data_IF_580744844982
#
_entry.id   IF_580744844982
#
_cell.length_a   1.000
_cell.length_b   1.000
_cell.length_c   1.000
_cell.angle_alpha   90.00
_cell.angle_beta   90.00
_cell.angle_gamma   90.00
#
_symmetry.space_group_name_H-M   'P 1'
#
loop_
_entity.id
_entity.type
_entity.pdbx_description
1 polymer ?
#
# COMPACT_ATOMS: atom_id res chain seq x y z
N UNK A 1 -16.85 -5.08 -7.77
CA UNK A 1 -18.12 -3.30 -7.14
C UNK A 1 -17.49 -2.78 -8.43
N UNK A 2 -17.91 -1.39 -8.33
CA UNK A 2 -17.55 -0.30 -9.18
C UNK A 2 -16.32 -0.10 -9.04
N UNK A 3 -15.11 -0.13 -9.71
CA UNK A 3 -13.43 0.08 -9.21
C UNK A 3 -13.44 1.42 -8.46
N UNK A 4 -14.46 2.23 -9.16
CA UNK A 4 -13.97 4.12 -8.62
C UNK A 4 -14.40 4.03 -7.06
N UNK A 5 -15.82 3.65 -7.09
CA UNK A 5 -16.02 3.12 -5.75
C UNK A 5 -15.19 2.31 -4.04
N UNK A 6 -14.33 1.04 -5.07
CA UNK A 6 -13.86 0.65 -4.22
C UNK A 6 -12.57 1.25 -3.97
N UNK A 7 -11.75 2.19 -5.21
CA UNK A 7 -10.65 3.09 -5.08
C UNK A 7 -10.91 4.18 -3.53
N UNK A 8 -11.95 4.71 -4.17
CA UNK A 8 -12.19 6.21 -3.11
C UNK A 8 -12.96 5.72 -1.82
N UNK A 9 -12.88 4.43 -1.56
CA UNK A 9 -13.23 4.02 0.24
C UNK A 9 -11.75 3.73 0.58
N UNK A 10 -10.81 2.93 -0.25
CA UNK A 10 -9.57 2.67 -0.23
C UNK A 10 -8.55 4.36 0.43
N UNK A 11 -8.49 4.67 -1.15
CA UNK A 11 -7.98 6.29 -0.45
C UNK A 11 -8.34 7.00 0.72
N UNK A 12 -9.82 6.86 1.19
CA UNK A 12 -10.37 7.66 2.34
C UNK A 12 -10.05 6.54 3.51
N UNK A 13 -9.90 5.57 3.47
CA UNK A 13 -8.95 4.79 4.80
C UNK A 13 -7.90 4.95 5.14
N UNK A 14 -7.05 5.79 3.98
CA UNK A 14 -5.67 6.23 4.07
C UNK A 14 -5.79 7.48 5.01
N UNK A 15 -6.64 8.17 4.31
CA UNK A 15 -6.80 9.76 4.81
C UNK A 15 -7.31 9.72 6.23
N UNK A 16 -7.86 8.80 6.84
CA UNK A 16 -8.65 8.39 7.85
C UNK A 16 -7.79 7.97 8.62
N UNK A 17 -6.28 7.27 8.53
CA UNK A 17 -5.28 6.65 8.74
C UNK A 17 -4.45 7.67 9.48
N UNK A 18 -4.28 8.61 8.41
CA UNK A 18 -3.28 9.38 9.09
C UNK A 18 -3.81 10.77 10.01
N UNK A 19 -5.22 11.06 9.09
CA UNK A 19 -6.33 11.73 10.63
C UNK A 19 -6.60 11.55 11.49
N UNK A 20 -6.30 9.89 12.08
CA UNK A 20 -6.87 9.56 13.99
C UNK A 20 -5.50 10.50 14.27
N UNK A 21 -6.29 10.92 15.54
CA UNK A 21 -5.35 10.83 16.92
C UNK A 21 -6.05 11.10 18.44
N UNK A 22 -5.58 10.03 19.35
CA UNK A 22 -3.91 10.40 19.55
C UNK A 22 -3.49 9.19 18.69
N UNK A 23 -2.23 8.95 17.81
CA UNK A 23 -1.54 7.55 17.02
C UNK A 23 -0.08 7.59 17.63
N UNK A 24 0.00 6.90 18.51
CA UNK A 24 0.99 6.69 19.36
C UNK A 24 2.32 6.08 18.66
N UNK A 25 3.64 6.88 18.29
CA UNK A 25 4.81 6.51 17.69
C UNK A 25 4.46 6.33 16.16
N UNK A 26 3.62 7.27 15.62
CA UNK A 26 3.38 7.54 14.15
C UNK A 26 2.89 8.87 14.29
N UNK A 27 3.35 9.66 12.79
CA UNK A 27 2.68 10.52 12.21
C UNK A 27 0.89 10.74 12.40
N UNK A 28 0.75 12.05 13.11
CA UNK A 28 -0.81 12.30 12.67
C UNK A 28 -0.91 13.79 12.86
N UNK A 29 -2.38 14.39 13.14
CA UNK A 29 -2.22 15.75 12.77
C UNK A 29 -1.81 16.73 13.91
N UNK A 30 -1.07 16.28 14.77
CA UNK A 30 -0.89 17.30 15.46
C UNK A 30 0.88 16.57 15.77
N UNK A 31 1.48 15.57 15.31
CA UNK A 31 3.04 15.00 15.78
C UNK A 31 3.24 14.71 14.09
N UNK A 32 4.55 15.22 14.09
CA UNK A 32 4.98 14.59 12.98
C UNK A 32 6.65 14.36 13.13
N UNK A 33 7.29 13.95 12.25
CA UNK A 33 8.68 13.76 12.29
C UNK A 33 9.63 14.48 11.86
N UNK A 34 10.76 14.78 11.77
CA UNK A 34 11.79 15.39 11.47
C UNK A 34 11.70 15.58 9.83
N UNK A 35 11.53 14.53 9.22
CA UNK A 35 11.33 14.13 7.27
C UNK A 35 10.09 13.87 7.21
N UNK A 36 9.20 13.81 7.58
CA UNK A 36 8.09 13.10 7.24
C UNK A 36 6.68 14.32 8.39
N UNK A 37 6.05 14.94 7.57
CA UNK A 37 4.91 15.22 8.02
C UNK A 37 3.31 14.78 7.85
N UNK A 38 2.18 15.04 7.91
CA UNK A 38 1.04 15.17 8.26
C UNK A 38 0.59 15.19 6.03
N UNK A 39 1.16 16.07 6.26
CA UNK A 39 1.14 16.33 4.76
C UNK A 39 1.40 15.48 3.40
N UNK A 40 2.65 15.10 3.63
CA UNK A 40 3.26 14.19 3.38
C UNK A 40 2.32 12.76 2.72
N UNK A 41 1.49 12.06 4.03
CA UNK A 41 0.42 11.07 4.16
C UNK A 41 -0.61 11.76 3.09
N UNK A 42 -1.10 12.52 3.29
CA UNK A 42 -2.45 13.66 2.71
C UNK A 42 -1.86 13.22 1.42
N UNK A 43 -0.43 13.95 0.55
CA UNK A 43 -0.30 13.73 -0.88
C UNK A 43 -0.21 12.51 -1.29
N UNK A 44 0.38 11.21 -0.89
CA UNK A 44 0.64 10.43 -0.90
C UNK A 44 -1.09 9.38 -0.73
N UNK A 45 -1.65 9.45 0.17
CA UNK A 45 -3.11 9.36 -0.10
C UNK A 45 -3.67 9.45 -1.64
N UNK A 46 -3.63 11.12 -2.12
CA UNK A 46 -4.34 11.32 -3.49
C UNK A 46 -3.34 10.89 -5.03
N UNK A 47 -1.98 10.58 -4.59
CA UNK A 47 -1.11 10.04 -5.40
C UNK A 47 -1.21 8.08 -6.01
N UNK A 48 -1.63 7.67 -4.80
CA UNK A 48 -1.80 6.31 -4.62
C UNK A 48 -3.46 6.09 -5.43
N UNK A 49 -4.35 6.73 -5.94
CA UNK A 49 -5.75 6.35 -5.94
C UNK A 49 -5.36 5.78 -7.67
N UNK A 50 -5.06 6.08 -8.47
CA UNK A 50 -4.56 5.40 -9.71
C UNK A 50 -4.41 3.96 -9.25
N UNK A 51 -3.39 3.20 -8.99
CA UNK A 51 -2.52 2.47 -8.59
C UNK A 51 -4.12 1.48 -7.53
N UNK A 52 -4.93 1.73 -6.64
CA UNK A 52 -6.29 1.24 -6.23
C UNK A 52 -7.25 1.01 -7.28
N UNK A 53 -7.55 1.86 -7.86
CA UNK A 53 -8.11 1.94 -9.28
C UNK A 53 -7.59 0.64 -10.09
N UNK A 54 -6.60 0.52 -9.88
CA UNK A 54 -6.03 -0.56 -11.18
C UNK A 54 -6.12 -1.83 -10.56
N UNK A 55 -6.01 -1.93 -9.41
CA UNK A 55 -6.06 -3.32 -8.47
C UNK A 55 -7.47 -3.58 -8.32
N UNK A 56 -8.89 -2.43 -7.66
CA UNK A 56 -9.83 -2.86 -8.01
C UNK A 56 -10.41 -3.55 -9.80
N UNK A 57 -9.41 -3.48 -10.27
CA UNK A 57 -10.32 -4.06 -11.90
C UNK A 57 -9.35 -5.46 -12.08
N UNK A 58 -8.19 -5.38 -11.36
CA UNK A 58 -7.15 -6.98 -11.70
C UNK A 58 -7.55 -8.33 -10.65
N UNK A 59 -7.08 -9.30 -11.43
CA UNK A 59 -7.46 -10.89 -10.11
C UNK A 59 -5.99 -11.09 -9.98
N UNK A 60 -4.90 -10.46 -10.48
CA UNK A 60 -3.22 -10.80 -10.47
C UNK A 60 -2.03 -9.96 -10.58
N UNK A 61 -0.73 -10.00 -9.68
CA UNK A 61 -0.04 -8.68 -10.36
C UNK A 61 0.12 -8.10 -8.85
N UNK A 62 -0.25 -8.40 -7.51
CA UNK A 62 -0.08 -7.96 -6.13
C UNK A 62 1.32 -7.36 -6.02
N UNK A 63 2.24 -7.82 -6.21
CA UNK A 63 3.44 -7.33 -5.70
C UNK A 63 3.86 -6.28 -6.81
N UNK A 64 3.97 -6.28 -8.31
CA UNK A 64 3.96 -5.17 -9.28
C UNK A 64 2.96 -3.51 -8.59
N UNK A 65 1.75 -3.78 -8.13
CA UNK A 65 0.38 -2.51 -7.97
C UNK A 65 1.17 -2.28 -6.55
N UNK A 66 2.10 -2.92 -5.49
CA UNK A 66 2.49 -2.86 -4.49
C UNK A 66 4.01 -2.07 -4.49
N UNK A 67 4.54 -2.38 -5.36
CA UNK A 67 5.69 -1.88 -6.18
C UNK A 67 5.36 -0.43 -6.66
N UNK A 68 4.35 -0.32 -7.83
CA UNK A 68 3.84 0.76 -8.30
C UNK A 68 3.60 1.84 -7.57
N UNK A 69 2.37 1.40 -6.39
CA UNK A 69 1.91 2.41 -5.36
C UNK A 69 2.84 2.95 -4.80
N UNK A 70 3.91 2.11 -4.11
CA UNK A 70 5.07 2.73 -3.68
C UNK A 70 5.53 3.74 -3.79
N UNK A 71 6.00 3.89 -5.65
CA UNK A 71 6.58 4.61 -6.39
C UNK A 71 5.68 5.66 -6.53
N UNK A 72 4.50 5.84 -6.98
CA UNK A 72 3.14 6.93 -6.64
C UNK A 72 3.68 7.41 -5.63
N UNK A 73 3.88 7.09 -4.37
CA UNK A 73 3.98 7.60 -3.18
C UNK A 73 5.10 8.47 -3.16
N UNK A 74 6.28 7.70 -3.64
CA UNK A 74 7.30 8.80 -3.92
C UNK A 74 7.21 9.71 -4.28
N UNK A 75 6.75 9.38 -5.68
CA UNK A 75 7.32 10.44 -6.53
C UNK A 75 6.26 12.09 -6.21
N UNK A 76 4.99 11.86 -5.49
CA UNK A 76 4.36 13.46 -4.87
C UNK A 76 4.79 14.15 -3.75
N UNK A 77 5.68 13.15 -2.67
CA UNK A 77 5.85 13.58 -1.72
C UNK A 77 7.40 13.39 -1.51
N UNK A 78 8.03 14.35 -0.69
CA UNK A 78 9.60 13.87 -0.31
C UNK A 78 9.77 13.45 1.16
N UNK A 79 8.84 13.24 2.01
CA UNK A 79 8.98 12.27 3.62
C UNK A 79 9.24 11.28 3.53
N UNK A 80 9.43 10.62 2.69
CA UNK A 80 9.98 8.94 2.64
C UNK A 80 8.87 8.13 2.67
N UNK A 81 9.29 7.30 3.51
CA UNK A 81 7.74 6.50 4.02
C UNK A 81 6.57 6.65 4.69
N UNK A 82 5.74 6.45 3.44
CA UNK A 82 4.46 6.74 4.56
C UNK A 82 3.05 5.87 4.42
N UNK A 83 2.66 5.42 3.44
CA UNK A 83 1.58 4.50 3.45
C UNK A 83 2.09 2.82 2.98
N UNK A 84 3.48 2.59 3.18
CA UNK A 84 3.69 1.32 1.99
C UNK A 84 3.22 0.08 2.53
N UNK A 85 3.45 0.36 4.39
CA UNK A 85 2.61 -1.46 4.74
C UNK A 85 1.20 -1.02 4.49
N UNK A 86 0.58 0.17 4.85
CA UNK A 86 -0.67 -0.01 4.29
C UNK A 86 -1.34 -0.57 3.01
N UNK A 87 -0.47 -0.21 2.15
CA UNK A 87 -0.29 -0.76 0.61
C UNK A 87 -0.48 -2.34 0.44
N UNK A 88 0.17 -2.88 1.51
CA UNK A 88 0.14 -4.54 1.42
C UNK A 88 -1.24 -5.17 1.59
N UNK A 89 -2.12 -4.11 2.55
CA UNK A 89 -3.14 -4.97 3.01
C UNK A 89 -4.46 -4.54 1.84
N UNK A 90 -4.50 -2.85 1.39
CA UNK A 90 -5.18 -2.44 0.35
C UNK A 90 -5.08 -2.91 -1.27
N UNK A 91 -4.30 -3.44 -1.68
CA UNK A 91 -4.08 -3.96 -2.78
C UNK A 91 -4.84 -5.05 -3.55
N UNK A 92 -4.67 -6.24 -2.43
CA UNK A 92 -5.23 -7.09 -2.10
C UNK A 92 -6.84 -7.27 -1.70
N UNK A 93 -6.87 -5.92 -1.34
CA UNK A 93 -8.49 -5.81 -0.66
C UNK A 93 -9.62 -5.11 -1.73
N UNK A 94 -8.60 -4.49 -2.72
CA UNK A 94 -8.97 -3.74 -3.61
C UNK A 94 -9.23 -4.49 -4.57
N UNK A 95 -8.73 -5.17 -5.05
CA UNK A 95 -8.30 -6.80 -5.89
C UNK A 95 -10.30 -7.50 -5.55
N UNK A 96 -9.77 -7.98 -4.27
CA UNK A 96 -11.11 -8.39 -3.86
C UNK A 96 -12.47 -7.99 -3.88
N UNK A 97 -12.16 -6.76 -3.57
CA UNK A 97 -13.91 -6.30 -3.33
C UNK A 97 -13.94 -5.73 -4.83
N UNK A 98 -13.40 -5.40 -5.86
CA UNK A 98 -13.39 -5.35 -7.37
C UNK A 98 -14.10 -6.50 -7.79
N UNK A 99 -13.45 -7.94 -7.92
CA UNK A 99 -14.59 -9.22 -8.12
C UNK A 99 -15.55 -9.61 -7.77
N UNK A 100 -16.24 -8.93 -6.82
CA UNK A 100 -17.59 -8.92 -6.22
C UNK A 100 -18.58 -8.30 -6.43
N UNK A 101 -19.58 -8.82 -6.89
CA UNK A 101 -20.60 -8.10 -7.13
C UNK A 101 -21.32 -7.09 -6.70
N UNK A 102 -21.23 -6.91 -5.53
CA UNK A 102 -21.89 -5.91 -4.09
C UNK A 102 -21.19 -6.06 -3.22
N UNK A 103 -20.94 -5.38 -1.92
CA UNK A 103 -20.66 -5.45 -1.03
C UNK A 103 -20.96 -6.71 -0.14
N UNK A 104 -20.23 -7.77 -0.01
CA UNK A 104 -20.08 -8.71 0.91
C UNK A 104 -18.54 -9.09 1.26
N UNK A 105 -18.57 -8.52 2.93
CA UNK A 105 -17.41 -8.85 3.55
C UNK A 105 -16.92 -10.06 3.70
N UNK A 106 -17.90 -11.09 3.84
CA UNK A 106 -17.13 -12.56 3.53
C UNK A 106 -16.70 -13.21 2.38
N UNK A 107 -17.76 -12.97 1.04
CA UNK A 107 -16.97 -12.92 -0.25
C UNK A 107 -15.86 -12.08 -0.38
N UNK A 108 -15.70 -11.33 0.23
CA UNK A 108 -14.86 -9.95 0.11
C UNK A 108 -13.21 -10.92 0.56
N UNK A 109 -13.71 -11.41 2.01
CA UNK A 109 -12.46 -12.26 2.73
C UNK A 109 -12.28 -13.23 1.94
N UNK A 110 -13.21 -14.06 1.05
CA UNK A 110 -12.68 -15.55 0.80
C UNK A 110 -12.11 -14.55 -0.62
N UNK A 111 -12.48 -13.87 -1.52
CA UNK A 111 -11.89 -13.33 -2.64
C UNK A 111 -10.26 -13.00 -2.19
N UNK A 112 -10.11 -12.34 -0.88
CA UNK A 112 -8.43 -11.80 -0.65
C UNK A 112 -7.87 -12.88 -0.40
N UNK A 113 -8.49 -13.95 0.65
CA UNK A 113 -7.27 -14.99 0.79
C UNK A 113 -7.06 -16.22 -0.69
N UNK A 114 -8.32 -16.36 -1.35
CA UNK A 114 -7.37 -16.68 -2.96
C UNK A 114 -6.63 -15.85 -3.69
N UNK A 115 -6.69 -14.92 -3.81
CA UNK A 115 -5.67 -13.42 -4.68
C UNK A 115 -4.39 -13.70 -3.71
N UNK A 116 -4.43 -14.06 -2.24
CA UNK A 116 -3.09 -13.91 -1.41
C UNK A 116 -2.42 -15.31 -1.23
N UNK A 117 -3.33 -16.72 -2.14
CA UNK A 117 -3.02 -17.52 -2.17
C UNK A 117 -2.41 -17.85 -3.96
N UNK A 118 -2.48 -16.91 -4.55
CA UNK A 118 -2.42 -17.21 -6.08
C UNK A 118 -1.03 -16.36 -6.47
N UNK A 119 -0.48 -15.53 -5.35
CA UNK A 119 0.84 -14.91 -5.81
C UNK A 119 1.83 -15.60 -5.88
N UNK A 120 2.97 -15.30 -6.72
CA UNK A 120 3.89 -16.29 -6.95
C UNK A 120 4.85 -15.53 -6.60
N UNK A 121 6.47 -15.87 -6.96
CA UNK A 121 8.10 -15.54 -6.89
C UNK A 121 7.86 -14.38 -7.40
N UNK A 122 7.35 -14.05 -8.58
CA UNK A 122 7.41 -12.96 -9.40
C UNK A 122 6.56 -11.41 -8.23
N UNK A 123 5.16 -11.87 -7.91
CA UNK A 123 5.37 -11.02 -6.87
C UNK A 123 6.09 -10.85 -5.61
N UNK A 124 6.87 -11.37 -5.17
CA UNK A 124 7.92 -11.40 -3.96
C UNK A 124 8.71 -10.41 -4.20
N UNK A 125 8.96 -11.11 -5.77
CA UNK A 125 10.52 -10.03 -6.21
C UNK A 125 10.21 -8.95 -6.58
N UNK A 126 8.77 -8.15 -7.20
CA UNK A 126 8.32 -7.30 -7.21
C UNK A 126 8.42 -6.33 -5.79
N UNK A 127 7.81 -6.83 -5.17
CA UNK A 127 7.55 -6.41 -3.49
C UNK A 127 8.83 -6.07 -3.18
N UNK A 128 9.96 -6.80 -3.15
CA UNK A 128 11.57 -6.66 -2.83
C UNK A 128 12.17 -5.55 -3.29
N UNK A 129 11.66 -5.41 -4.71
CA UNK A 129 12.45 -3.72 -5.07
C UNK A 129 11.45 -2.75 -5.14
N UNK A 130 10.13 -2.66 -4.48
CA UNK A 130 9.79 -1.76 -4.02
C UNK A 130 10.48 -1.24 -2.55
N UNK A 131 10.89 -1.94 -1.69
CA UNK A 131 11.68 -1.38 -0.31
C UNK A 131 12.53 -0.06 -0.26
N UNK A 132 13.56 -0.34 -1.25
CA UNK A 132 14.39 0.74 -1.60
C UNK A 132 14.17 2.19 -2.34
N UNK A 133 13.21 2.05 -2.95
CA UNK A 133 12.09 2.73 -3.15
C UNK A 133 11.25 3.61 -2.61
N UNK A 134 10.79 3.00 -1.64
CA UNK A 134 9.67 3.22 -0.39
C UNK A 134 10.45 3.91 0.96
N UNK A 135 11.74 3.47 0.61
CA UNK A 135 12.44 4.16 2.10
C UNK A 135 12.10 3.64 3.57
N UNK A 136 11.71 2.39 3.37
CA UNK A 136 11.31 1.86 5.02
C UNK A 136 12.25 1.81 5.48
N UNK A 137 12.14 2.13 6.74
CA UNK A 137 12.92 1.98 7.86
C UNK A 137 12.70 0.68 8.29
N UNK A 138 13.51 -0.30 7.62
CA UNK A 138 14.10 -1.67 7.91
C UNK A 138 15.87 -2.42 8.79
N UNK A 139 15.64 -3.27 8.91
CA UNK A 139 17.14 -3.50 10.07
C UNK A 139 18.16 -3.58 8.88
N UNK A 140 18.94 -3.33 9.58
CA UNK A 140 20.33 -3.03 8.20
C UNK A 140 21.88 -4.50 8.72
N UNK A 141 22.04 -4.34 7.24
CA UNK A 141 22.91 -5.58 7.75
C UNK A 141 22.46 -7.15 8.63
N UNK A 142 21.45 -7.56 7.94
CA UNK A 142 20.57 -8.30 8.18
C UNK A 142 22.09 -9.57 7.12
N UNK A 143 21.87 -11.01 7.91
CA UNK A 143 23.09 -12.07 6.89
C UNK A 143 22.22 -12.75 5.68
N UNK A 144 21.00 -12.43 6.12
CA UNK A 144 20.22 -13.32 4.96
C UNK A 144 18.89 -12.58 4.44
N UNK A 145 18.28 -12.67 3.31
CA UNK A 145 17.50 -11.66 2.79
C UNK A 145 17.44 -9.98 3.30
N UNK A 146 18.29 -9.49 3.45
CA UNK A 146 18.58 -8.32 3.76
C UNK A 146 17.72 -7.07 2.08
N UNK A 147 16.83 -6.85 2.91
CA UNK A 147 15.69 -6.15 2.00
C UNK A 147 16.14 -4.88 1.25
N UNK A 148 17.66 -4.30 1.56
CA UNK A 148 18.02 -3.13 0.89
C UNK A 148 19.50 -3.80 0.10
N UNK A 149 19.57 -5.47 0.18
CA UNK A 149 20.35 -5.91 -0.74
C UNK A 149 19.77 -5.38 -2.23
N UNK A 150 20.96 -4.51 -2.87
CA UNK A 150 20.80 -4.30 -4.54
C UNK A 150 21.36 -5.25 -5.42
N UNK A 151 22.19 -6.43 -4.82
CA UNK A 151 22.56 -7.51 -5.77
C UNK A 151 21.57 -8.92 -5.54
N UNK A 152 20.59 -8.51 -5.04
CA UNK A 152 19.71 -9.89 -4.87
C UNK A 152 18.44 -9.59 -5.83
#
# INVERSE_FOLDING_TARGET
>A
MEKEYVARSAQLALLLEVSAYPKPGNVDRTHDFIDTSYEHFLASSVAVYPVLREAAARSEGVGELIRVGAEESVAWQSGGNTHFGALFLLIPLAMAAGACASYDMDAIKRKAKEIMRNTSVDDAVEVYRAFPKAKVKVRRAVPELDVMDEGS
#
